data_IF_615137677219
#
_entry.id   IF_615137677219
#
_cell.length_a   1.000
_cell.length_b   1.000
_cell.length_c   1.000
_cell.angle_alpha   90.00
_cell.angle_beta   90.00
_cell.angle_gamma   90.00
#
_symmetry.space_group_name_H-M   'P 1'
#
loop_
_entity.id
_entity.type
_entity.pdbx_description
1 polymer ?
#
# COMPACT_ATOMS: atom_id res chain seq x y z
N UNK A 1 24.91 19.05 -24.56
CA UNK A 1 24.64 17.73 -25.56
C UNK A 1 24.10 16.66 -24.38
N UNK A 2 23.00 16.39 -23.55
CA UNK A 2 23.26 15.13 -22.70
C UNK A 2 22.51 14.09 -23.15
N UNK A 3 23.06 13.09 -23.22
CA UNK A 3 22.86 11.60 -23.36
C UNK A 3 21.54 11.13 -23.17
N UNK A 4 20.51 10.84 -24.22
CA UNK A 4 18.86 10.57 -23.62
C UNK A 4 18.80 8.69 -24.23
N UNK A 5 19.98 8.81 -23.45
CA UNK A 5 19.52 7.04 -24.33
C UNK A 5 20.27 6.05 -22.88
N UNK A 6 19.35 6.24 -21.60
CA UNK A 6 19.14 5.25 -20.11
C UNK A 6 17.70 4.86 -21.02
N UNK A 7 17.79 3.56 -21.89
CA UNK A 7 16.54 3.23 -22.08
C UNK A 7 15.87 2.57 -20.99
N UNK A 8 15.20 2.80 -19.93
CA UNK A 8 14.53 1.86 -19.30
C UNK A 8 14.35 0.15 -19.01
N UNK A 9 15.19 -0.15 -18.67
CA UNK A 9 14.97 -2.01 -18.23
C UNK A 9 13.90 -1.69 -16.89
N UNK A 10 12.35 -1.74 -17.02
CA UNK A 10 11.74 -1.74 -15.77
C UNK A 10 11.42 -2.90 -15.41
N UNK A 11 11.69 -3.65 -14.55
CA UNK A 11 11.11 -4.82 -14.23
C UNK A 11 10.00 -4.84 -14.42
N UNK A 12 8.72 -5.49 -15.29
CA UNK A 12 7.75 -5.69 -15.19
C UNK A 12 7.31 -6.95 -14.10
N UNK A 13 6.66 -6.20 -13.02
CA UNK A 13 6.09 -7.20 -12.54
C UNK A 13 5.17 -8.28 -12.74
N UNK A 14 5.89 -9.71 -12.93
CA UNK A 14 5.73 -10.88 -13.22
C UNK A 14 3.48 -10.65 -13.10
N UNK A 15 3.01 -10.73 -14.26
CA UNK A 15 1.57 -10.99 -14.14
C UNK A 15 1.01 -11.62 -13.17
N UNK A 16 1.49 -12.94 -12.74
CA UNK A 16 1.39 -13.82 -11.74
C UNK A 16 0.61 -12.84 -10.54
N UNK A 17 1.77 -11.75 -10.26
CA UNK A 17 1.64 -11.61 -8.67
C UNK A 17 0.16 -10.90 -8.43
N UNK A 18 0.00 -10.24 -9.67
CA UNK A 18 -1.59 -9.29 -9.19
C UNK A 18 -2.44 -10.68 -9.58
N UNK A 19 -2.24 -11.59 -10.06
CA UNK A 19 -3.38 -12.67 -10.16
C UNK A 19 -3.39 -13.33 -8.79
N UNK A 20 -2.22 -13.66 -8.24
CA UNK A 20 -2.52 -14.10 -7.18
C UNK A 20 -2.37 -13.06 -5.83
N UNK A 21 -3.08 -12.29 -6.52
CA UNK A 21 -3.57 -10.98 -5.01
C UNK A 21 -4.89 -11.38 -5.38
N UNK A 22 -5.59 -11.08 -6.44
CA UNK A 22 -6.86 -11.96 -6.51
C UNK A 22 -7.46 -13.09 -6.06
N UNK A 23 -7.03 -13.96 -6.49
CA UNK A 23 -6.88 -15.17 -6.15
C UNK A 23 -6.99 -15.69 -4.38
N UNK A 24 -6.00 -15.16 -3.59
CA UNK A 24 -5.91 -15.46 -2.20
C UNK A 24 -6.90 -14.35 -1.83
N UNK A 25 -7.83 -13.42 -2.40
CA UNK A 25 -9.02 -13.14 -2.32
C UNK A 25 -10.23 -13.68 -2.33
N UNK A 26 -9.98 -14.51 -2.74
CA UNK A 26 -11.63 -15.72 -3.25
C UNK A 26 -11.83 -16.68 -2.54
N UNK A 27 -12.82 -16.66 -2.05
CA UNK A 27 -13.59 -17.71 -1.03
C UNK A 27 -12.83 -19.40 -1.30
N UNK A 28 -11.85 -19.82 -0.39
CA UNK A 28 -11.86 -20.89 -0.06
C UNK A 28 -12.96 -21.81 -1.06
N UNK A 29 -12.64 -22.89 -1.84
CA UNK A 29 -13.79 -23.38 -3.01
C UNK A 29 -13.79 -22.89 -4.40
N UNK A 30 -13.89 -22.00 -4.76
CA UNK A 30 -14.20 -21.03 -5.96
C UNK A 30 -13.44 -22.25 -6.57
N UNK A 31 -13.74 -22.49 -7.99
CA UNK A 31 -13.71 -23.22 -9.06
C UNK A 31 -12.26 -22.59 -9.67
N UNK A 32 -12.07 -20.76 -9.68
CA UNK A 32 -10.87 -20.64 -9.70
C UNK A 32 -9.27 -20.79 -9.25
N UNK A 33 -9.56 -21.37 -7.82
CA UNK A 33 -8.57 -21.32 -6.66
C UNK A 33 -8.51 -22.98 -6.63
N UNK A 34 -9.34 -23.45 -7.28
CA UNK A 34 -9.05 -24.97 -7.06
C UNK A 34 -8.04 -25.50 -8.71
N UNK A 35 -8.42 -24.86 -9.48
CA UNK A 35 -7.55 -24.91 -10.58
C UNK A 35 -5.69 -24.48 -10.41
N UNK A 36 -5.71 -23.32 -10.00
CA UNK A 36 -4.56 -23.06 -9.44
C UNK A 36 -3.62 -24.09 -8.11
N UNK A 37 -3.89 -24.08 -7.98
CA UNK A 37 -3.93 -25.32 -6.63
C UNK A 37 -3.37 -26.33 -6.89
N UNK A 38 -3.95 -26.73 -8.33
CA UNK A 38 -3.62 -28.08 -9.00
C UNK A 38 -2.23 -27.89 -9.95
N UNK A 39 -2.37 -26.75 -10.44
CA UNK A 39 -1.48 -26.78 -11.25
C UNK A 39 0.41 -26.89 -10.75
N UNK A 40 0.04 -25.99 -9.36
CA UNK A 40 1.35 -25.55 -9.00
C UNK A 40 1.61 -27.04 -8.22
N UNK A 41 0.77 -27.88 -8.07
CA UNK A 41 1.23 -29.62 -7.36
C UNK A 41 1.49 -30.57 -8.60
N UNK A 42 1.82 -29.63 -9.94
CA UNK A 42 2.86 -30.60 -11.14
C UNK A 42 4.10 -29.77 -11.41
N UNK A 43 4.85 -30.05 -10.56
CA UNK A 43 6.26 -29.62 -10.80
C UNK A 43 6.56 -30.23 -12.21
N UNK A 44 7.76 -29.48 -12.80
CA UNK A 44 8.24 -29.83 -13.94
C UNK A 44 8.69 -31.44 -14.32
N UNK A 45 7.88 -32.41 -15.17
CA UNK A 45 8.29 -33.46 -15.58
C UNK A 45 9.40 -33.79 -16.31
N UNK A 46 10.85 -34.79 -15.86
CA UNK A 46 11.63 -34.69 -16.53
C UNK A 46 10.99 -35.81 -17.46
N UNK A 47 11.52 -35.48 -18.72
CA UNK A 47 10.82 -36.20 -19.93
C UNK A 47 12.29 -37.17 -20.02
N UNK A 48 12.04 -38.37 -19.23
CA UNK A 48 13.16 -39.60 -20.00
C UNK A 48 12.50 -39.82 -21.61
N UNK A 49 13.33 -39.95 -21.91
CA UNK A 49 14.02 -40.22 -23.54
C UNK A 49 14.22 -41.20 -23.84
N UNK A 50 13.54 -42.37 -23.92
CA UNK A 50 13.94 -43.17 -24.28
C UNK A 50 14.35 -43.76 -26.33
N UNK A 51 15.64 -44.41 -26.27
CA UNK A 51 16.24 -43.96 -27.71
C UNK A 51 15.93 -44.72 -28.55
N UNK A 52 16.06 -44.70 -29.72
CA UNK A 52 15.95 -45.35 -31.02
C UNK A 52 17.49 -44.89 -31.73
N UNK A 53 18.08 -46.52 -32.30
CA UNK A 53 19.01 -46.32 -33.12
C UNK A 53 18.53 -46.12 -34.68
N UNK A 54 19.50 -45.31 -35.91
CA UNK A 54 19.81 -46.16 -36.69
C UNK A 54 20.40 -44.78 -37.85
N UNK A 55 20.91 -45.10 -38.89
CA UNK A 55 21.79 -45.03 -40.33
C UNK A 55 22.17 -43.38 -40.43
N UNK A 56 23.42 -43.50 -40.41
CA UNK A 56 24.10 -43.22 -41.81
C UNK A 56 24.23 -42.84 -42.77
N UNK A 57 24.47 -41.79 -43.12
CA UNK A 57 25.69 -41.58 -44.08
C UNK A 57 26.11 -39.67 -44.25
N UNK A 58 27.62 -39.60 -44.39
CA UNK A 58 28.42 -38.80 -44.87
C UNK A 58 27.52 -37.51 -46.11
N UNK A 59 28.01 -36.75 -45.60
CA UNK A 59 28.80 -35.69 -46.92
C UNK A 59 29.40 -34.79 -46.64
N UNK A 60 30.99 -34.38 -46.88
CA UNK A 60 31.80 -33.62 -46.83
C UNK A 60 31.68 -32.24 -47.39
N UNK A 61 32.43 -31.07 -46.73
CA UNK A 61 32.70 -29.85 -48.01
C UNK A 61 32.36 -29.04 -47.93
N UNK A 62 32.18 -27.35 -47.18
CA UNK A 62 33.43 -26.65 -47.70
C UNK A 62 33.28 -25.73 -47.01
N UNK A 63 34.70 -25.75 -46.32
CA UNK A 63 34.96 -23.68 -45.49
C UNK A 63 34.73 -22.70 -46.46
N UNK A 64 34.28 -21.97 -45.80
CA UNK A 64 34.34 -20.40 -45.94
C UNK A 64 34.19 -19.73 -44.22
N UNK A 65 35.50 -19.79 -44.02
CA UNK A 65 35.73 -17.97 -42.55
C UNK A 65 35.26 -17.19 -43.23
N UNK A 66 34.28 -16.62 -42.26
CA UNK A 66 33.83 -15.39 -41.98
C UNK A 66 34.15 -15.08 -40.09
N UNK A 67 34.86 -14.39 -39.51
CA UNK A 67 34.54 -13.53 -38.52
C UNK A 67 33.57 -13.02 -38.25
N UNK A 68 32.74 -13.25 -37.39
CA UNK A 68 31.99 -12.16 -37.17
C UNK A 68 32.00 -12.43 -35.35
N UNK A 69 32.70 -11.14 -34.75
CA UNK A 69 33.17 -10.91 -33.80
C UNK A 69 31.57 -10.78 -32.98
N UNK A 70 30.86 -11.41 -32.26
CA UNK A 70 29.86 -11.36 -31.49
C UNK A 70 29.66 -10.12 -30.39
N UNK A 71 29.03 -9.29 -31.19
CA UNK A 71 28.68 -7.67 -30.64
C UNK A 71 28.26 -7.96 -29.05
N UNK A 72 28.68 -7.41 -28.23
CA UNK A 72 28.62 -7.30 -26.49
C UNK A 72 27.38 -6.93 -26.09
N UNK A 73 25.99 -7.42 -26.80
CA UNK A 73 24.88 -7.38 -25.89
C UNK A 73 25.84 -8.42 -24.78
N UNK A 74 25.66 -7.32 -23.79
CA UNK A 74 25.84 -7.54 -22.06
C UNK A 74 24.54 -8.31 -22.03
N UNK A 75 24.81 -9.69 -21.42
CA UNK A 75 23.53 -10.31 -21.29
C UNK A 75 22.59 -9.71 -19.43
N UNK A 76 22.64 -9.18 -19.80
CA UNK A 76 21.56 -8.30 -17.74
C UNK A 76 21.09 -9.98 -18.08
N UNK A 77 21.96 -10.46 -17.03
CA UNK A 77 21.01 -11.64 -16.35
C UNK A 77 20.28 -10.80 -14.87
N UNK A 78 19.04 -11.14 -15.04
CA UNK A 78 17.76 -10.82 -14.31
C UNK A 78 18.49 -10.51 -12.69
N UNK A 79 19.31 -9.50 -12.10
CA UNK A 79 19.88 -9.72 -10.72
C UNK A 79 18.93 -9.63 -9.88
N UNK A 80 18.36 -11.19 -9.40
CA UNK A 80 17.70 -11.50 -8.38
C UNK A 80 17.63 -10.44 -6.91
N UNK A 81 17.01 -9.27 -7.54
CA UNK A 81 17.58 -8.32 -6.27
C UNK A 81 17.24 -9.07 -4.81
N UNK A 82 16.19 -9.91 -4.69
CA UNK A 82 15.41 -10.49 -3.16
C UNK A 82 16.77 -11.16 -2.74
N UNK A 83 17.91 -11.75 -3.10
CA UNK A 83 18.88 -11.88 -2.83
C UNK A 83 20.09 -11.87 -2.03
N UNK A 84 20.20 -10.77 -2.86
CA UNK A 84 21.90 -10.00 -3.10
C UNK A 84 21.38 -8.80 -2.21
N UNK A 85 21.06 -8.13 -2.02
CA UNK A 85 20.56 -6.80 -1.30
C UNK A 85 20.40 -6.81 0.04
N UNK A 86 19.70 -7.69 0.61
CA UNK A 86 19.04 -7.51 1.83
C UNK A 86 19.18 -9.38 2.51
N UNK A 87 19.65 -9.20 3.59
CA UNK A 87 19.84 -10.64 4.50
C UNK A 87 18.49 -11.42 4.81
N UNK A 88 17.90 -11.69 4.59
CA UNK A 88 16.15 -12.19 4.94
C UNK A 88 16.44 -12.80 6.53
N UNK A 89 17.10 -13.34 6.72
CA UNK A 89 17.56 -13.70 7.92
C UNK A 89 17.70 -13.09 9.10
N UNK A 90 18.00 -11.78 8.70
CA UNK A 90 18.28 -10.47 9.73
C UNK A 90 16.84 -9.47 9.27
N UNK A 91 16.30 -8.60 10.83
CA UNK A 91 15.63 -7.74 10.67
C UNK A 91 16.02 -6.42 9.65
N UNK A 92 14.96 -5.91 8.88
CA UNK A 92 15.22 -5.22 7.47
C UNK A 92 15.08 -3.97 7.98
N UNK A 93 14.62 -3.11 8.89
CA UNK A 93 14.84 -1.95 8.82
C UNK A 93 16.16 -1.67 9.10
N UNK A 94 17.00 -1.72 9.53
CA UNK A 94 18.34 -1.54 9.58
C UNK A 94 19.28 -1.45 8.62
N UNK A 95 19.08 -2.40 7.36
CA UNK A 95 19.63 -3.11 6.72
C UNK A 95 18.91 -2.25 5.44
N UNK A 96 17.81 -1.88 5.34
CA UNK A 96 17.28 -1.08 4.15
C UNK A 96 17.77 0.77 3.79
N UNK A 97 18.09 0.94 4.47
CA UNK A 97 19.19 2.61 4.61
C UNK A 97 20.48 2.66 3.70
N UNK A 98 20.95 0.85 3.39
CA UNK A 98 21.97 0.77 2.83
C UNK A 98 21.51 0.95 1.66
N UNK A 99 20.59 0.45 1.18
CA UNK A 99 20.27 0.01 0.12
C UNK A 99 20.43 1.54 -0.89
N UNK A 100 20.36 2.64 -0.74
CA UNK A 100 20.69 4.13 -1.47
C UNK A 100 19.73 3.89 -2.67
N UNK A 101 20.79 3.91 -3.72
CA UNK A 101 20.04 4.03 -4.64
C UNK A 101 19.05 2.82 -5.36
N UNK A 102 19.06 2.06 -5.20
CA UNK A 102 18.15 0.68 -5.19
C UNK A 102 17.59 0.09 -4.65
N UNK A 103 17.19 1.16 -3.67
CA UNK A 103 15.88 1.15 -2.75
C UNK A 103 14.53 1.26 -3.42
N UNK A 104 14.66 2.31 -4.19
CA UNK A 104 13.11 2.38 -4.93
C UNK A 104 12.68 1.18 -5.50
N UNK A 105 13.66 0.39 -6.50
CA UNK A 105 13.49 -0.53 -7.21
C UNK A 105 13.26 -1.32 -6.87
N UNK A 106 13.95 -1.55 -5.64
CA UNK A 106 14.17 -2.65 -4.78
C UNK A 106 12.80 -2.91 -3.79
N UNK A 107 12.09 -1.73 -3.08
CA UNK A 107 10.97 -1.54 -2.30
C UNK A 107 9.83 -2.08 -3.29
N UNK A 108 9.73 -1.72 -4.46
CA UNK A 108 8.47 -2.06 -5.36
C UNK A 108 8.58 -2.86 -5.81
N UNK A 109 9.25 -3.90 -5.55
CA UNK A 109 9.50 -5.64 -5.93
C UNK A 109 8.72 -6.75 -4.84
N UNK A 110 7.85 -6.43 -5.24
CA UNK A 110 6.43 -7.63 -4.08
C UNK A 110 6.97 -8.28 -3.70
N UNK A 111 7.11 -9.49 -2.57
CA UNK A 111 6.95 -10.89 -1.94
C UNK A 111 6.55 -11.59 -1.74
N UNK A 112 5.86 -12.66 -1.69
CA UNK A 112 5.06 -13.22 -0.78
C UNK A 112 5.61 -14.02 0.17
N UNK A 113 5.77 -13.40 1.09
CA UNK A 113 6.46 -13.76 2.51
C UNK A 113 6.32 -12.38 3.51
N UNK A 114 6.18 -12.94 5.07
CA UNK A 114 6.29 -12.05 6.00
C UNK A 114 7.62 -11.48 5.88
N UNK A 115 7.83 -9.94 6.62
CA UNK A 115 8.95 -9.27 7.06
C UNK A 115 9.51 -9.60 8.48
N UNK A 116 10.28 -9.57 8.69
CA UNK A 116 10.62 -9.43 10.19
C UNK A 116 11.54 -8.22 10.05
N UNK A 117 11.00 -6.85 10.77
CA UNK A 117 11.10 -5.77 10.67
C UNK A 117 12.33 -5.50 12.17
N UNK A 118 12.37 -5.84 13.28
CA UNK A 118 13.23 -5.92 14.38
C UNK A 118 13.71 -6.97 15.00
N UNK A 119 15.00 -6.92 15.26
CA UNK A 119 15.33 -7.92 16.35
C UNK A 119 14.74 -7.93 17.31
N UNK A 120 14.60 -7.05 18.27
CA UNK A 120 13.59 -6.50 19.35
C UNK A 120 12.06 -7.57 19.61
N UNK A 121 12.07 -8.30 19.76
CA UNK A 121 10.67 -8.70 19.92
C UNK A 121 9.31 -7.93 20.34
N UNK A 122 9.80 -7.38 21.38
CA UNK A 122 8.81 -6.16 21.78
C UNK A 122 8.50 -5.06 20.71
N UNK A 123 9.66 -4.80 20.21
CA UNK A 123 9.41 -3.61 19.21
C UNK A 123 8.42 -4.43 17.58
N UNK A 124 8.84 -6.01 17.44
CA UNK A 124 8.83 -6.28 16.15
C UNK A 124 6.69 -6.85 16.98
N UNK A 125 6.81 -7.34 17.72
CA UNK A 125 4.74 -7.17 18.31
C UNK A 125 4.85 -6.07 18.26
N UNK A 126 5.24 -4.71 18.24
CA UNK A 126 4.47 -3.49 18.24
C UNK A 126 4.13 -3.06 17.15
N UNK A 127 4.80 -3.29 15.81
CA UNK A 127 4.32 -3.33 14.32
C UNK A 127 2.95 -3.93 13.64
N UNK A 128 3.30 -5.27 14.75
CA UNK A 128 2.21 -6.10 13.96
C UNK A 128 0.47 -5.87 14.76
N UNK A 129 -0.60 -5.72 13.89
CA UNK A 129 -2.39 -5.40 14.37
C UNK A 129 -2.79 -6.66 14.08
N UNK A 130 -3.99 -7.27 14.41
CA UNK A 130 -4.97 -7.88 13.90
C UNK A 130 -6.13 -6.84 13.50
N UNK A 131 -6.29 -6.82 12.10
CA UNK A 131 -7.55 -5.57 11.49
C UNK A 131 -8.58 -5.27 12.70
N UNK A 132 -9.26 -5.99 13.54
CA UNK A 132 -10.42 -6.00 14.34
C UNK A 132 -9.91 -5.30 15.73
N UNK A 133 -8.85 -4.78 15.71
CA UNK A 133 -8.16 -4.23 16.75
C UNK A 133 -8.67 -2.51 16.43
N UNK A 134 -8.67 -2.22 15.02
CA UNK A 134 -8.62 -1.00 14.71
C UNK A 134 -10.29 -0.26 15.47
N UNK A 135 -11.19 -1.00 14.70
CA UNK A 135 -12.49 -0.88 15.30
C UNK A 135 -13.02 -1.31 17.17
N UNK A 136 -12.33 -2.46 17.13
CA UNK A 136 -12.46 -2.36 18.79
C UNK A 136 -11.81 -0.90 20.07
N UNK A 137 -11.10 -0.59 19.13
CA UNK A 137 -10.18 0.53 20.53
C UNK A 137 -10.97 1.92 19.65
N UNK A 138 -11.26 2.27 18.81
CA UNK A 138 -11.85 3.60 17.68
C UNK A 138 -13.11 3.81 18.14
N UNK A 139 -14.09 3.08 17.52
CA UNK A 139 -15.69 2.74 17.54
C UNK A 139 -15.93 3.52 18.88
N UNK A 140 -15.56 2.36 20.02
CA UNK A 140 -16.42 3.11 21.45
C UNK A 140 -15.61 4.73 21.65
N UNK A 141 -15.08 5.30 21.23
CA UNK A 141 -14.09 6.47 21.26
C UNK A 141 -14.72 7.24 20.49
N UNK A 142 -15.20 6.54 18.87
CA UNK A 142 -16.43 7.75 17.98
C UNK A 142 -17.51 7.65 19.03
N UNK A 143 -18.37 6.77 19.15
CA UNK A 143 -19.83 6.58 20.01
C UNK A 143 -19.68 7.73 21.22
N UNK A 144 -18.75 7.42 21.64
CA UNK A 144 -18.15 8.64 23.46
C UNK A 144 -18.30 9.80 22.83
N UNK A 145 -17.50 10.33 21.73
CA UNK A 145 -17.43 11.97 21.18
C UNK A 145 -18.63 12.31 20.18
N UNK A 146 -19.21 11.13 19.66
CA UNK A 146 -20.50 11.52 19.21
C UNK A 146 -21.37 12.03 20.38
N UNK A 147 -21.93 11.20 21.46
CA UNK A 147 -22.61 11.81 21.88
C UNK A 147 -22.03 13.07 22.80
N UNK A 148 -20.95 12.92 23.22
CA UNK A 148 -20.39 14.11 24.03
C UNK A 148 -20.96 15.62 23.03
N UNK A 149 -20.14 15.70 21.76
CA UNK A 149 -20.45 16.38 20.96
C UNK A 149 -21.69 16.88 20.84
N UNK A 150 -22.81 15.77 20.48
CA UNK A 150 -24.22 16.56 20.24
C UNK A 150 -24.95 16.89 21.48
N UNK A 151 -24.79 16.29 22.61
CA UNK A 151 -25.24 16.90 23.81
C UNK A 151 -24.49 18.28 24.41
N UNK A 152 -22.98 18.59 23.87
CA UNK A 152 -22.76 19.78 24.33
C UNK A 152 -23.04 21.13 23.06
N UNK A 153 -23.40 20.56 21.43
CA UNK A 153 -23.70 21.44 20.58
C UNK A 153 -24.91 22.18 21.09
N UNK A 154 -24.93 23.29 21.06
CA UNK A 154 -26.73 24.22 21.33
C UNK A 154 -26.59 24.15 22.75
N UNK A 155 -26.24 24.15 23.31
CA UNK A 155 -26.20 24.69 24.82
C UNK A 155 -25.41 26.10 25.54
N UNK A 156 -25.19 26.40 24.22
CA UNK A 156 -25.07 27.93 24.17
C UNK A 156 -24.39 28.97 22.68
N UNK A 157 -24.01 29.88 22.82
CA UNK A 157 -23.41 30.53 21.70
C UNK A 157 -22.48 29.85 21.65
N UNK A 158 -21.62 29.53 20.22
CA UNK A 158 -20.28 28.92 20.22
C UNK A 158 -19.82 30.28 18.85
N UNK A 159 -18.46 30.30 19.56
CA UNK A 159 -17.41 30.77 19.04
C UNK A 159 -17.21 30.64 17.76
N UNK A 160 -17.26 31.08 16.93
CA UNK A 160 -16.82 30.48 14.98
C UNK A 160 -15.26 30.45 15.25
N UNK A 161 -14.34 30.51 15.98
CA UNK A 161 -12.76 30.41 16.06
C UNK A 161 -12.15 30.78 17.81
N UNK A 162 -11.85 29.84 18.15
CA UNK A 162 -11.23 29.98 19.57
C UNK A 162 -10.58 31.56 20.07
N UNK A 163 -10.48 32.13 19.24
CA UNK A 163 -9.50 33.33 19.32
C UNK A 163 -10.15 34.64 18.98
N UNK A 164 -11.55 34.37 18.65
CA UNK A 164 -12.71 35.84 17.88
C UNK A 164 -13.57 35.83 18.80
N UNK A 165 -13.90 36.99 19.17
CA UNK A 165 -15.21 37.66 20.04
C UNK A 165 -16.45 37.28 18.69
N UNK A 166 -16.31 36.98 17.64
CA UNK A 166 -17.69 36.32 17.02
C UNK A 166 -18.10 35.15 17.67
N UNK A 167 -19.44 34.73 17.95
CA UNK A 167 -20.44 33.99 18.35
C UNK A 167 -21.77 33.59 17.43
N UNK A 168 -21.44 32.31 17.19
CA UNK A 168 -22.58 31.87 16.54
C UNK A 168 -23.60 30.63 17.30
N UNK A 169 -24.50 30.94 17.17
CA UNK A 169 -25.08 29.54 17.76
C UNK A 169 -25.30 28.85 16.89
N UNK A 170 -24.45 27.31 17.22
CA UNK A 170 -24.51 26.23 16.48
C UNK A 170 -25.23 25.04 17.30
N UNK A 171 -26.49 24.82 16.33
CA UNK A 171 -27.72 24.16 17.14
C UNK A 171 -26.98 22.34 16.77
N UNK A 172 -27.51 21.48 17.86
CA UNK A 172 -27.36 20.20 17.71
C UNK A 172 -27.69 19.85 16.65
N UNK A 173 -28.41 19.98 15.89
CA UNK A 173 -28.92 19.26 14.39
C UNK A 173 -27.90 19.71 13.39
N UNK A 174 -26.95 20.30 13.93
CA UNK A 174 -25.93 21.25 12.73
C UNK A 174 -24.82 19.78 12.98
N UNK A 175 -24.80 18.53 13.88
CA UNK A 175 -23.55 17.80 14.22
C UNK A 175 -23.79 17.55 13.20
N UNK A 176 -24.55 16.57 12.25
CA UNK A 176 -24.27 15.35 11.17
C UNK A 176 -24.05 15.78 10.38
N UNK A 177 -24.12 16.94 9.88
CA UNK A 177 -23.69 18.07 9.19
C UNK A 177 -21.61 18.44 9.06
N UNK A 178 -21.55 18.49 10.31
CA UNK A 178 -20.30 19.18 10.75
C UNK A 178 -19.42 17.71 10.94
N UNK A 179 -19.74 16.24 11.18
CA UNK A 179 -19.01 14.88 11.15
C UNK A 179 -19.09 14.35 9.98
N UNK A 180 -20.11 14.49 8.92
CA UNK A 180 -20.17 13.86 7.29
C UNK A 180 -18.88 15.26 6.73
N UNK A 181 -18.78 16.29 7.06
CA UNK A 181 -17.55 17.31 7.00
C UNK A 181 -16.13 16.76 7.51
N UNK A 182 -16.11 16.56 8.63
CA UNK A 182 -15.16 16.17 9.16
C UNK A 182 -14.39 14.64 8.57
N UNK A 183 -15.44 13.52 7.96
CA UNK A 183 -15.46 12.62 7.35
C UNK A 183 -14.94 12.72 6.05
N UNK A 184 -15.15 13.92 5.51
CA UNK A 184 -14.53 14.54 3.92
C UNK A 184 -13.39 15.10 3.93
N UNK A 185 -13.26 15.73 5.17
CA UNK A 185 -11.72 15.99 5.76
C UNK A 185 -10.58 14.98 5.81
N UNK A 186 -10.91 13.87 6.22
CA UNK A 186 -10.42 12.78 6.61
C UNK A 186 -9.73 12.16 5.27
N UNK A 187 -10.80 12.10 4.33
CA UNK A 187 -10.62 11.32 2.52
C UNK A 187 -9.45 12.29 2.21
N UNK A 188 -9.91 13.51 2.19
CA UNK A 188 -8.31 14.45 1.84
C UNK A 188 -6.78 14.35 2.54
N UNK A 189 -6.93 13.81 3.78
CA UNK A 189 -5.86 13.90 5.09
C UNK A 189 -5.09 12.61 4.42
N UNK A 190 -5.96 11.62 4.11
CA UNK A 190 -5.80 10.21 3.77
C UNK A 190 -4.67 10.17 2.34
N UNK A 191 -5.54 10.98 1.25
CA UNK A 191 -4.89 11.10 0.47
C UNK A 191 -3.52 11.78 0.34
N UNK A 192 -3.47 12.99 1.23
CA UNK A 192 -2.11 14.01 1.29
C UNK A 192 -1.19 12.97 1.94
N UNK A 193 -1.68 12.00 3.34
CA UNK A 193 -0.70 10.97 3.98
C UNK A 193 -0.18 10.16 3.11
N UNK A 194 -0.93 9.68 2.16
CA UNK A 194 -0.80 8.35 1.20
C UNK A 194 0.53 8.90 0.27
N UNK A 195 -0.17 10.25 -0.59
CA UNK A 195 0.71 10.72 -1.57
C UNK A 195 2.37 11.32 -1.20
N UNK A 196 2.14 11.84 0.15
CA UNK A 196 3.07 12.61 0.48
C UNK A 196 4.10 12.11 1.72
N UNK A 197 3.56 11.48 2.84
CA UNK A 197 4.15 10.86 2.93
C UNK A 197 4.72 9.27 3.34
N UNK A 198 3.93 8.90 2.95
CA UNK A 198 3.67 7.16 2.46
C UNK A 198 4.52 6.76 1.31
N UNK A 199 4.39 7.65 -0.03
CA UNK A 199 4.88 7.87 -1.45
C UNK A 199 6.13 8.50 -1.57
N UNK A 200 6.23 9.39 -0.02
CA UNK A 200 7.75 10.22 -0.20
C UNK A 200 8.78 9.49 -0.89
N UNK A 201 9.92 10.38 -1.93
CA UNK A 201 10.99 9.58 -1.91
C UNK A 201 12.23 10.17 -1.34
N UNK A 202 12.65 9.10 -0.47
CA UNK A 202 13.73 9.27 0.54
C UNK A 202 14.79 9.61 -0.43
N UNK A 203 15.97 10.81 0.09
CA UNK A 203 17.17 10.78 -0.75
C UNK A 203 18.26 9.43 -0.73
N UNK A 204 18.59 9.27 -1.95
CA UNK A 204 19.43 7.92 -1.87
C UNK A 204 20.52 7.99 -0.60
N UNK A 205 21.33 9.04 -0.83
CA UNK A 205 22.09 9.16 0.62
C UNK A 205 21.32 9.38 1.83
N UNK A 206 20.13 9.68 2.27
CA UNK A 206 19.59 9.71 3.56
C UNK A 206 19.29 7.98 3.85
N UNK A 207 20.33 7.42 5.00
CA UNK A 207 19.67 6.18 5.81
C UNK A 207 18.30 6.08 6.40
N UNK A 208 18.49 7.36 7.35
CA UNK A 208 17.52 7.35 7.94
C UNK A 208 15.67 7.65 7.48
N UNK A 209 15.99 8.28 6.19
CA UNK A 209 14.60 9.10 5.73
C UNK A 209 14.56 7.64 5.05
N UNK A 210 15.41 6.78 4.09
CA UNK A 210 14.79 5.76 3.71
C UNK A 210 14.00 4.66 4.67
N UNK A 211 14.61 4.18 5.80
CA UNK A 211 14.52 3.65 6.96
C UNK A 211 12.95 4.04 7.24
N UNK A 212 12.48 5.02 7.54
CA UNK A 212 11.40 5.84 8.31
C UNK A 212 10.48 5.36 6.95
N UNK A 213 10.89 5.63 5.65
CA UNK A 213 9.70 5.75 4.76
C UNK A 213 9.22 4.21 4.79
N UNK A 214 10.36 2.77 5.00
CA UNK A 214 10.28 1.68 4.37
C UNK A 214 9.25 1.50 5.63
N UNK A 215 9.72 1.91 7.16
CA UNK A 215 9.08 1.23 8.17
C UNK A 215 7.67 2.15 7.80
N UNK A 216 7.34 2.95 7.51
CA UNK A 216 5.87 3.49 6.94
C UNK A 216 5.02 3.06 6.28
N UNK A 217 5.53 2.94 5.07
CA UNK A 217 4.66 2.39 4.26
C UNK A 217 5.47 1.24 3.04
N UNK A 218 6.62 1.61 3.13
CA UNK A 218 7.35 0.73 2.06
C UNK A 218 7.44 -0.71 2.28
N UNK A 219 7.46 -0.99 3.22
CA UNK A 219 7.33 -2.54 4.05
C UNK A 219 6.09 -3.34 3.45
N UNK A 220 5.17 -2.35 3.49
CA UNK A 220 3.70 -2.41 2.84
C UNK A 220 3.45 -3.07 1.27
N UNK A 221 4.31 -1.94 0.47
CA UNK A 221 4.42 -2.41 -0.85
C UNK A 221 5.48 -3.51 -0.89
N UNK A 222 6.64 -3.64 -0.26
CA UNK A 222 7.27 -4.91 -0.18
C UNK A 222 6.84 -6.40 0.02
N UNK A 223 5.93 -6.29 1.06
CA UNK A 223 5.13 -7.43 1.34
C UNK A 223 3.51 -7.21 1.31
N UNK A 224 2.96 -7.17 0.27
CA UNK A 224 1.30 -6.80 0.32
C UNK A 224 0.40 -7.40 1.26
N UNK A 225 1.11 -8.64 1.56
CA UNK A 225 0.40 -9.89 1.70
C UNK A 225 0.49 -9.98 3.11
N UNK A 226 1.05 -9.63 3.71
CA UNK A 226 1.44 -9.35 5.48
C UNK A 226 0.75 -8.79 5.92
N UNK A 227 -0.84 -9.58 6.29
CA UNK A 227 -2.24 -9.23 7.41
C UNK A 227 -1.96 -8.66 8.30
N UNK A 228 -0.72 -9.28 9.19
CA UNK A 228 -0.41 -9.01 10.56
C UNK A 228 -0.43 -7.16 10.67
N UNK A 229 0.30 -6.42 9.39
CA UNK A 229 0.48 -4.88 8.91
C UNK A 229 0.22 -4.14 8.01
N UNK A 230 -0.93 -4.70 7.51
CA UNK A 230 -1.89 -3.87 6.84
C UNK A 230 -2.69 -3.13 7.56
N UNK A 231 -2.98 -2.71 8.71
CA UNK A 231 -3.55 -1.57 9.33
C UNK A 231 -2.63 -1.19 10.10
N UNK A 232 -2.76 0.15 10.60
CA UNK A 232 -1.76 1.20 11.33
C UNK A 232 -2.06 0.70 12.72
N UNK A 233 -1.08 0.43 13.46
CA UNK A 233 -1.54 -0.34 14.87
C UNK A 233 -2.18 0.90 15.81
N UNK A 234 -3.30 0.61 16.51
CA UNK A 234 -3.80 2.13 17.55
C UNK A 234 -2.67 2.76 17.85
N UNK A 235 -1.62 1.59 19.25
CA UNK A 235 -0.71 2.98 19.62
C UNK A 235 0.21 3.66 18.88
N UNK A 236 0.56 3.32 18.12
CA UNK A 236 1.24 4.72 16.96
C UNK A 236 0.27 5.31 16.27
N UNK A 237 -1.40 4.98 16.25
CA UNK A 237 -2.31 5.57 15.86
C UNK A 237 -2.32 7.09 16.51
N UNK A 238 -2.65 6.66 17.94
CA UNK A 238 -3.08 7.28 19.12
C UNK A 238 -2.29 8.42 19.07
N UNK A 239 -0.82 8.64 18.38
CA UNK A 239 0.44 9.97 18.45
C UNK A 239 -0.23 10.63 17.74
N UNK A 240 -0.61 10.56 16.10
CA UNK A 240 -0.95 11.33 15.08
C UNK A 240 -2.72 11.77 15.42
N UNK A 241 -3.53 11.06 15.74
CA UNK A 241 -4.69 11.25 16.19
C UNK A 241 -4.96 12.38 17.71
N UNK A 242 -3.81 12.18 18.42
CA UNK A 242 -4.14 12.66 19.48
C UNK A 242 -3.41 14.43 19.32
N UNK A 243 -2.71 14.17 17.67
CA UNK A 243 -1.76 15.42 17.21
C UNK A 243 -3.31 16.18 16.29
N UNK A 244 -4.00 15.56 16.08
CA UNK A 244 -4.97 16.07 14.68
C UNK A 244 -6.20 16.60 16.12
N UNK A 245 -6.87 15.82 17.43
CA UNK A 245 -7.38 16.10 17.72
C UNK A 245 -6.71 17.82 18.60
N UNK A 246 -5.77 17.56 19.00
CA UNK A 246 -5.22 19.14 19.96
C UNK A 246 -5.30 20.03 18.35
N UNK A 247 -4.90 19.77 17.72
CA UNK A 247 -4.76 20.91 16.14
C UNK A 247 -6.50 21.38 16.26
N UNK A 248 -7.44 20.42 15.91
CA UNK A 248 -8.36 20.76 15.83
C UNK A 248 -9.03 21.75 17.19
N UNK A 249 -9.04 21.23 18.05
CA UNK A 249 -9.68 21.73 18.97
C UNK A 249 -8.84 22.82 19.86
N UNK A 250 -7.47 23.59 19.55
CA UNK A 250 -7.05 24.38 19.55
C UNK A 250 -7.30 25.82 18.19
N UNK A 251 -7.80 25.23 17.18
CA UNK A 251 -8.32 26.06 15.80
C UNK A 251 -9.76 26.35 15.94
N UNK A 252 -10.55 25.58 16.44
CA UNK A 252 -11.91 26.15 16.50
C UNK A 252 -12.16 25.76 18.04
N UNK A 253 -13.42 26.40 18.36
CA UNK A 253 -14.35 26.13 19.77
C UNK A 253 -14.06 24.69 19.80
N UNK A 254 -14.30 24.10 21.10
CA UNK A 254 -14.12 22.88 21.69
C UNK A 254 -14.90 22.05 21.33
N UNK A 255 -16.10 22.35 21.38
CA UNK A 255 -17.63 21.28 20.41
C UNK A 255 -17.15 21.24 18.93
N UNK A 256 -17.08 22.14 18.42
CA UNK A 256 -16.55 22.34 17.33
C UNK A 256 -15.77 21.42 16.54
N UNK A 257 -14.41 21.66 17.37
CA UNK A 257 -13.62 21.05 17.03
C UNK A 257 -13.28 19.43 17.01
N UNK A 258 -14.24 18.93 18.43
CA UNK A 258 -14.34 17.75 18.87
C UNK A 258 -15.59 17.04 17.68
N UNK A 259 -16.61 17.51 17.69
CA UNK A 259 -17.61 17.15 16.12
C UNK A 259 -17.04 17.39 14.66
N UNK A 260 -15.80 17.82 14.78
CA UNK A 260 -14.96 17.33 12.96
C UNK A 260 -13.86 16.46 13.57
N UNK A 261 -13.16 16.64 14.52
CA UNK A 261 -12.59 15.26 15.08
C UNK A 261 -13.27 13.91 15.06
N UNK A 262 -13.97 13.92 15.63
CA UNK A 262 -14.84 13.05 15.51
C UNK A 262 -15.60 11.85 14.44
N UNK A 263 -15.69 13.13 13.55
CA UNK A 263 -16.13 12.68 11.80
C UNK A 263 -14.56 12.31 11.02
N UNK A 264 -14.04 12.81 11.18
CA UNK A 264 -12.14 12.24 11.06
C UNK A 264 -12.06 11.08 10.99
N UNK A 265 -11.88 10.90 12.49
CA UNK A 265 -11.71 9.71 13.44
C UNK A 265 -12.70 8.48 12.97
N UNK A 266 -13.98 8.31 12.47
CA UNK A 266 -14.72 7.67 12.10
C UNK A 266 -14.32 7.28 10.68
N UNK A 267 -13.90 8.60 10.00
CA UNK A 267 -12.93 8.55 8.12
C UNK A 267 -11.99 7.38 9.00
N UNK A 268 -11.43 7.66 9.29
CA UNK A 268 -9.75 6.84 9.48
C UNK A 268 -10.16 5.26 9.76
N UNK A 269 -11.13 4.80 10.59
CA UNK A 269 -11.50 3.89 10.82
C UNK A 269 -12.30 2.92 9.61
N UNK A 270 -13.40 3.57 8.76
CA UNK A 270 -13.29 3.56 7.31
C UNK A 270 -12.17 3.01 6.86
N UNK A 271 -11.49 3.96 6.50
CA UNK A 271 -10.33 3.74 5.66
C UNK A 271 -9.41 2.70 5.90
N UNK A 272 -9.04 2.18 7.07
CA UNK A 272 -8.20 1.24 7.70
C UNK A 272 -9.04 -0.25 7.27
N UNK A 273 -10.31 -0.17 7.75
CA UNK A 273 -10.88 -1.20 7.11
C UNK A 273 -11.29 -1.57 5.80
N UNK A 274 -11.22 -0.67 5.12
CA UNK A 274 -11.85 -0.42 3.32
C UNK A 274 -10.23 -0.93 2.80
N UNK A 275 -8.92 -0.42 3.56
CA UNK A 275 -7.80 -0.89 2.81
C UNK A 275 -7.41 -2.43 2.96
N UNK A 276 -7.59 -2.41 4.16
CA UNK A 276 -7.51 -4.12 4.68
C UNK A 276 -8.38 -4.90 4.00
N UNK A 277 -9.74 -4.38 3.28
CA UNK A 277 -11.21 -5.22 2.38
C UNK A 277 -10.27 -4.75 0.90
N UNK A 278 -9.80 -4.27 0.87
CA UNK A 278 -8.57 -4.07 -0.89
C UNK A 278 -7.84 -5.26 -1.01
N UNK A 279 -7.01 -5.84 0.19
CA UNK A 279 -6.03 -6.57 0.01
C UNK A 279 -6.25 -8.00 0.07
N UNK A 280 -7.57 -8.12 1.33
CA UNK A 280 -8.39 -9.74 1.96
C UNK A 280 -9.55 -9.88 0.99
N UNK A 281 -10.42 -8.77 1.22
CA UNK A 281 -12.01 -8.95 0.78
C UNK A 281 -12.04 -10.37 -0.67
N UNK A 282 -13.00 -10.25 -1.14
CA UNK A 282 -13.33 -10.48 -1.91
C UNK A 282 -14.63 -9.69 -2.50
N UNK A 283 -14.72 -8.40 -3.20
CA UNK A 283 -15.80 -7.93 -3.58
C UNK A 283 -16.65 -8.34 -4.71
N UNK A 284 -17.82 -8.33 -5.04
CA UNK A 284 -18.66 -8.54 -5.98
C UNK A 284 -18.26 -8.12 -7.23
N UNK A 285 -18.24 -8.75 -8.35
CA UNK A 285 -17.75 -8.07 -9.32
C UNK A 285 -18.72 -7.05 -9.77
N UNK A 286 -18.22 -6.22 -10.70
CA UNK A 286 -18.95 -4.74 -11.36
C UNK A 286 -19.37 -3.99 -9.55
N UNK A 287 -19.60 -4.44 -8.60
CA UNK A 287 -19.14 -2.77 -7.46
C UNK A 287 -18.27 -2.23 -7.58
N UNK A 288 -18.75 -1.04 -6.73
CA UNK A 288 -17.46 0.33 -6.12
C UNK A 288 -16.42 -0.48 -5.57
N UNK A 289 -16.70 -1.93 -4.74
CA UNK A 289 -15.11 -2.39 -3.93
C UNK A 289 -14.48 -2.96 -5.19
N UNK A 290 -15.27 -3.54 -5.74
CA UNK A 290 -14.27 -4.25 -6.98
C UNK A 290 -13.52 -3.40 -7.71
N UNK A 291 -13.84 -2.58 -8.20
CA UNK A 291 -13.27 -0.92 -9.00
C UNK A 291 -12.23 -0.76 -8.03
N UNK A 292 -12.21 -0.45 -6.87
CA UNK A 292 -11.21 0.27 -5.89
C UNK A 292 -10.11 -0.35 -5.79
N UNK A 293 -10.79 -2.58 -5.65
CA UNK A 293 -9.45 -3.28 -5.11
C UNK A 293 -8.68 -3.11 -6.21
N UNK A 294 -9.27 -3.33 -7.59
CA UNK A 294 -8.91 -2.90 -9.36
C UNK A 294 -7.77 -2.21 -8.99
N UNK A 295 -7.97 -1.33 -8.80
CA UNK A 295 -7.42 0.62 -8.68
C UNK A 295 -5.95 0.28 -7.70
N UNK A 296 -6.66 -0.50 -6.57
CA UNK A 296 -5.01 -0.62 -5.47
C UNK A 296 -4.64 -1.81 -5.87
N UNK A 297 -4.83 -2.69 -6.65
CA UNK A 297 -3.83 -3.75 -7.12
C UNK A 297 -3.09 -2.80 -8.41
N UNK A 298 -3.66 -2.05 -9.39
CA UNK A 298 -2.60 -1.38 -10.11
C UNK A 298 -1.70 -0.21 -9.58
N UNK A 299 -1.94 -0.07 -8.15
CA UNK A 299 -1.16 1.69 -7.42
C UNK A 299 -0.26 0.35 -6.93
N UNK A 300 -0.43 -1.12 -6.05
CA UNK A 300 0.12 -1.61 -5.47
C UNK A 300 1.96 -2.11 -6.80
N UNK A 301 1.28 -2.79 -7.90
CA UNK A 301 2.02 -3.51 -8.63
C UNK A 301 2.86 -2.63 -10.33
N UNK A 302 2.12 -1.64 -10.28
CA UNK A 302 1.75 -1.12 -11.94
C UNK A 302 1.91 0.13 -12.04
N UNK A 303 1.78 1.21 -10.92
CA UNK A 303 1.32 2.39 -11.23
C UNK A 303 1.82 3.49 -9.49
N UNK A 304 2.97 2.66 -8.87
CA UNK A 304 3.04 3.03 -7.41
C UNK A 304 3.27 4.71 -7.09
N UNK A 305 3.39 5.42 -8.23
CA UNK A 305 3.16 6.96 -8.10
C UNK A 305 2.10 7.56 -8.97
N UNK A 306 0.69 6.80 -9.18
CA UNK A 306 -0.62 7.52 -9.37
C UNK A 306 -1.45 6.52 -8.44
N UNK A 307 -2.58 6.53 -8.07
CA UNK A 307 -3.57 5.98 -7.53
C UNK A 307 -3.21 6.17 -6.02
N UNK A 308 -3.39 7.34 -5.44
CA UNK A 308 -3.34 7.36 -3.89
C UNK A 308 -4.53 7.74 -2.76
N UNK A 309 -5.91 7.54 -3.79
CA UNK A 309 -7.16 7.16 -2.94
C UNK A 309 -7.36 6.13 -2.73
N UNK A 310 -7.51 5.82 -1.43
CA UNK A 310 -7.37 4.15 -1.45
C UNK A 310 -9.73 4.01 -0.75
N UNK A 311 -9.68 4.63 -0.56
CA UNK A 311 -11.21 5.22 -0.06
C UNK A 311 -11.77 5.73 -1.03
N UNK A 312 -11.49 6.45 -2.51
CA UNK A 312 -12.07 6.67 -3.06
C UNK A 312 -11.22 7.48 -3.91
N UNK A 313 -11.07 7.25 -5.16
CA UNK A 313 -10.57 8.44 -6.40
C UNK A 313 -10.48 9.65 -6.22
N UNK A 314 -11.48 10.75 -5.18
CA UNK A 314 -11.78 11.93 -5.91
C UNK A 314 -10.73 12.92 -5.66
N UNK A 315 -9.69 12.40 -4.96
CA UNK A 315 -8.72 13.63 -4.93
C UNK A 315 -7.53 13.54 -5.68
N UNK A 316 -7.57 12.01 -6.35
CA UNK A 316 -6.55 11.59 -7.82
C UNK A 316 -7.03 12.64 -8.95
N UNK A 317 -8.66 12.66 -8.80
CA UNK A 317 -8.56 13.79 -10.10
C UNK A 317 -8.48 15.20 -9.95
N UNK A 318 -8.83 15.88 -9.32
CA UNK A 318 -8.16 17.29 -8.90
C UNK A 318 -6.30 17.38 -8.84
N UNK A 319 -5.42 16.27 -8.65
CA UNK A 319 -4.59 16.75 -9.10
C UNK A 319 -3.69 15.34 -9.84
N UNK A 320 -4.16 15.43 -10.63
CA UNK A 320 -3.52 14.42 -11.77
C UNK A 320 -2.77 13.16 -11.69
N UNK A 321 -3.46 12.23 -10.27
CA UNK A 321 -2.65 11.16 -9.99
C UNK A 321 -3.72 10.02 -10.23
N UNK A 322 -4.95 10.58 -11.20
CA UNK A 322 -5.30 8.93 -11.83
C UNK A 322 -4.55 8.12 -12.72
N UNK A 323 -5.04 6.54 -11.83
CA UNK A 323 -4.58 5.56 -13.31
C UNK A 323 -5.53 5.34 -14.15
N UNK A 324 -4.52 5.25 -15.14
CA UNK A 324 -5.26 5.61 -16.38
C UNK A 324 -6.12 4.39 -16.38
N UNK A 325 -7.46 3.96 -16.99
CA UNK A 325 -8.00 2.72 -17.65
C UNK A 325 -7.83 2.02 -18.50
N UNK A 326 -7.43 1.64 -18.31
CA UNK A 326 -7.13 0.26 -19.00
C UNK A 326 -8.32 -0.62 -18.89
N UNK A 327 -8.97 -1.45 -19.98
CA UNK A 327 -10.24 -2.18 -20.21
C UNK A 327 -9.31 -3.03 -20.03
N UNK A 328 -9.61 -4.09 -18.86
CA UNK A 328 -9.11 -5.52 -18.65
C UNK A 328 -10.03 -6.13 -19.42
#
# INVERSE_FOLDING_TARGET
MIDRRASSCRPTVAPWMARAFWIRSMPAGSVMARSFYHDQSKGPKRRHGGGDQSVRERRKTEEHTADEEPSPLSKCSPVNLDTDLVDWRKPLAWQVGHLREKYDTWVHQPVDRPIRLFGNEFLEASTKTSWYMVPAVWIPLVFYLTWYSYTTLGQGTTRLFANTDYSILVHKYTFPFIFMFGMLMWTFLEYCIHRFVFHMRPPAHNYYLITIHFLLHGQHHKSPYDGSRLVFPPGLASVAIGGLYLLLTKTFPETLGVSLFVGGLFGYVVYDMIHYYLHYGSPKKNSYLYGLKAYHVKHHFEHQRAGFGITSKLWDRPFNTLIPEQTF
#
